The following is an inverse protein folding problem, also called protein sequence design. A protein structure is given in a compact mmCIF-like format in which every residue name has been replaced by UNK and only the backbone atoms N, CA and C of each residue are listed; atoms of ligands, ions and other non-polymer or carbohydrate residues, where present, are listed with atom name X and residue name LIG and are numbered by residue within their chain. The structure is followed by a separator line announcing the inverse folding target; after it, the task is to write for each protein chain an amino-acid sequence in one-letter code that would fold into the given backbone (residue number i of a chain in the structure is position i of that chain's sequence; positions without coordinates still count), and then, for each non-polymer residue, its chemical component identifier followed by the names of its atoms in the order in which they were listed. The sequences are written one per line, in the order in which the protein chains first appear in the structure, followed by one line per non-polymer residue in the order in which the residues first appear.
data_IF_537210012849
#
_entry.id   IF_537210012849
#
_cell.length_a   1.000
_cell.length_b   1.000
_cell.length_c   1.000
_cell.angle_alpha   90.00
_cell.angle_beta   90.00
_cell.angle_gamma   90.00
#
_symmetry.space_group_name_H-M   'P 1'
#
loop_
_entity.id
_entity.type
_entity.pdbx_description
1 polymer ?
#
# COMPACT_ATOMS: atom_id res chain seq x y z
N UNK A 1 5.90 28.25 5.62
CA UNK A 1 4.48 27.16 5.02
C UNK A 1 4.67 25.77 4.96
N UNK A 2 4.17 24.78 6.11
CA UNK A 2 4.69 23.89 6.06
C UNK A 2 3.60 22.96 5.31
N UNK A 3 3.88 22.69 4.57
CA UNK A 3 2.91 22.00 3.77
C UNK A 3 2.80 20.26 4.28
N UNK A 4 1.69 20.07 4.15
CA UNK A 4 1.58 18.51 5.00
C UNK A 4 2.05 17.64 4.22
N UNK A 5 3.11 16.55 4.16
CA UNK A 5 3.63 16.03 3.77
C UNK A 5 2.67 14.80 2.98
N UNK A 6 2.42 15.30 1.39
CA UNK A 6 1.99 14.34 0.46
C UNK A 6 2.90 13.06 0.77
N UNK A 7 2.77 12.01 1.85
CA UNK A 7 4.13 10.65 1.85
C UNK A 7 3.59 9.85 0.96
N UNK A 8 4.41 10.31 -0.42
CA UNK A 8 4.73 9.37 -1.56
C UNK A 8 5.24 8.28 -0.95
N UNK A 9 5.16 7.35 -1.49
CA UNK A 9 5.93 5.81 -1.79
C UNK A 9 6.35 5.33 -2.84
N UNK A 10 7.52 5.06 -2.51
CA UNK A 10 8.15 4.15 -3.62
C UNK A 10 7.60 2.84 -3.64
N UNK A 11 6.96 2.61 -4.48
CA UNK A 11 6.56 1.21 -4.96
C UNK A 11 7.09 0.74 -6.01
N UNK A 12 7.26 -0.17 -6.24
CA UNK A 12 8.00 -1.18 -7.27
C UNK A 12 7.13 -1.94 -8.08
N UNK A 13 6.81 -1.73 -9.21
CA UNK A 13 6.01 -2.78 -9.94
C UNK A 13 6.80 -3.48 -10.57
N UNK A 14 6.05 -5.01 -10.48
CA UNK A 14 6.92 -5.43 -11.67
C UNK A 14 5.93 -5.35 -13.13
N UNK A 15 6.85 -4.60 -14.12
CA UNK A 15 6.57 -4.39 -15.53
C UNK A 15 6.30 -6.04 -16.16
N UNK A 16 4.74 -6.65 -16.27
CA UNK A 16 4.95 -7.97 -17.23
C UNK A 16 5.21 -7.97 -18.07
N UNK A 17 5.17 -8.76 -19.27
CA UNK A 17 5.21 -8.75 -20.64
C UNK A 17 3.50 -8.79 -20.94
N UNK A 18 2.92 -8.96 -20.60
CA UNK A 18 1.23 -7.97 -20.70
C UNK A 18 0.90 -6.83 -20.12
N UNK A 19 1.62 -5.78 -19.36
CA UNK A 19 1.19 -4.41 -19.56
C UNK A 19 0.53 -4.26 -18.23
N UNK A 20 0.58 -5.15 -17.31
CA UNK A 20 -0.29 -4.92 -15.98
C UNK A 20 0.79 -4.63 -14.96
N UNK A 21 1.48 -3.74 -14.64
CA UNK A 21 1.87 -3.30 -13.53
C UNK A 21 1.58 -3.66 -12.51
N UNK A 22 1.80 -5.17 -11.90
CA UNK A 22 1.06 -5.24 -10.92
C UNK A 22 2.62 -5.04 -9.55
N UNK A 23 1.85 -3.99 -8.19
CA UNK A 23 2.89 -3.55 -7.57
C UNK A 23 3.39 -5.24 -6.99
N UNK A 24 4.84 -5.06 -6.77
CA UNK A 24 5.25 -6.63 -5.78
C UNK A 24 6.14 -5.70 -4.41
N UNK A 25 6.59 -4.45 -4.30
CA UNK A 25 7.29 -4.34 -2.83
C UNK A 25 6.63 -2.94 -3.15
N UNK A 26 6.66 -2.14 -1.81
CA UNK A 26 6.84 -0.61 -1.27
C UNK A 26 7.64 -0.70 0.00
N UNK A 27 7.98 0.87 -0.32
CA UNK A 27 9.14 1.30 0.93
C UNK A 27 8.33 2.12 2.05
N UNK A 28 8.09 1.98 3.15
CA UNK A 28 7.29 2.78 4.10
C UNK A 28 8.37 3.08 4.81
N UNK A 29 8.94 4.45 4.75
CA UNK A 29 9.84 5.09 5.55
C UNK A 29 10.99 3.88 5.12
N UNK A 30 11.16 3.25 6.09
CA UNK A 30 13.22 2.48 6.59
C UNK A 30 12.33 1.21 6.07
N UNK A 31 11.20 0.82 6.13
CA UNK A 31 10.62 -0.51 6.10
C UNK A 31 10.42 -0.71 4.43
N UNK A 32 10.83 -2.00 3.94
CA UNK A 32 10.78 -2.39 2.71
C UNK A 32 9.92 -3.34 3.11
N UNK A 33 8.52 -3.52 2.30
CA UNK A 33 7.27 -4.32 2.23
C UNK A 33 7.29 -4.98 1.24
N UNK A 34 7.12 -6.73 1.13
CA UNK A 34 7.11 -7.48 0.01
C UNK A 34 5.48 -7.78 0.05
N UNK A 35 4.92 -7.48 -1.26
CA UNK A 35 3.63 -7.32 -1.61
C UNK A 35 3.43 -9.30 -2.06
N UNK A 36 3.05 -9.64 -0.63
CA UNK A 36 2.92 -11.50 -0.78
C UNK A 36 1.92 -11.29 -2.03
N UNK A 37 0.25 -11.26 -2.08
CA UNK A 37 -0.66 -11.04 -2.15
C UNK A 37 -1.32 -10.06 -2.44
N UNK A 38 -1.96 -9.79 -3.62
CA UNK A 38 -3.14 -8.70 -4.06
C UNK A 38 -4.30 -9.13 -3.86
N UNK A 39 -4.89 -9.06 -2.60
CA UNK A 39 -6.22 -9.15 -2.26
C UNK A 39 -7.26 -8.32 -3.20
N UNK A 40 -7.17 -7.71 -4.13
CA UNK A 40 -7.82 -6.58 -3.96
C UNK A 40 -7.71 -5.28 -5.20
N UNK A 41 -7.98 -4.98 -6.31
CA UNK A 41 -7.37 -3.91 -7.15
C UNK A 41 -9.33 -3.45 -7.86
N UNK A 42 -9.17 -2.11 -7.58
CA UNK A 42 -10.57 -1.40 -7.90
C UNK A 42 -9.60 0.22 -8.72
N UNK A 43 -10.07 0.17 -10.27
CA UNK A 43 -9.91 1.32 -11.14
C UNK A 43 -11.04 2.36 -10.69
N UNK A 44 -10.41 4.23 -10.92
CA UNK A 44 -11.38 5.19 -10.59
C UNK A 44 -10.80 5.59 -11.54
N UNK A 45 -11.64 6.59 -12.04
CA UNK A 45 -11.31 7.52 -13.73
C UNK A 45 -10.23 8.08 -13.64
N UNK A 46 -9.78 8.76 -12.25
CA UNK A 46 -8.58 9.37 -12.34
C UNK A 46 -7.73 8.66 -11.26
N UNK A 47 -7.95 7.68 -10.74
CA UNK A 47 -6.96 6.67 -9.68
C UNK A 47 -6.85 4.96 -9.69
N UNK A 48 -6.21 4.75 -9.34
CA UNK A 48 -5.92 3.02 -9.07
C UNK A 48 -5.76 2.49 -7.79
N UNK A 49 -6.43 1.84 -7.22
CA UNK A 49 -5.70 1.09 -5.86
C UNK A 49 -5.58 0.03 -5.53
N UNK A 50 -5.03 -0.42 -4.74
CA UNK A 50 -4.67 -1.94 -4.97
C UNK A 50 -4.29 -2.09 -3.27
N UNK A 51 -5.58 -3.27 -2.86
CA UNK A 51 -5.39 -3.89 -1.45
C UNK A 51 -4.09 -4.98 -1.53
N UNK A 52 -3.32 -5.11 -1.08
CA UNK A 52 -2.13 -6.09 -0.53
C UNK A 52 -2.28 -6.32 0.53
N UNK A 53 -1.46 -7.48 0.88
CA UNK A 53 -1.14 -8.19 2.11
C UNK A 53 0.51 -7.98 1.92
N UNK A 54 1.30 -7.49 2.68
CA UNK A 54 2.45 -7.67 3.03
C UNK A 54 3.13 -8.38 3.36
N UNK A 55 4.22 -9.20 3.53
CA UNK A 55 4.57 -10.21 3.87
C UNK A 55 5.09 -10.20 5.71
N UNK A 56 4.71 -8.96 6.34
CA UNK A 56 4.72 -8.52 7.74
C UNK A 56 3.03 -8.87 8.32
N UNK A 57 2.24 -9.45 7.41
CA UNK A 57 0.78 -9.95 7.25
C UNK A 57 0.23 -8.90 7.65
N UNK A 58 0.59 -7.84 6.95
CA UNK A 58 -0.33 -5.89 7.23
C UNK A 58 -1.13 -5.92 5.77
N UNK A 59 -2.25 -5.37 5.99
CA UNK A 59 -2.92 -5.18 5.01
C UNK A 59 -2.91 -4.07 4.64
N UNK A 60 -2.45 -3.70 3.32
CA UNK A 60 -2.64 -2.19 2.86
C UNK A 60 -3.31 -1.93 1.65
N UNK A 61 -3.65 -0.46 1.77
CA UNK A 61 -4.45 -0.35 0.69
C UNK A 61 -3.42 1.22 -0.49
N UNK A 62 -2.82 1.12 -1.30
CA UNK A 62 -2.04 1.48 -2.24
C UNK A 62 -2.81 2.50 -3.08
N UNK A 63 -3.04 3.57 -3.14
CA UNK A 63 -3.61 4.37 -4.56
C UNK A 63 -2.88 5.09 -5.48
N UNK A 64 -2.35 4.14 -6.85
CA UNK A 64 -1.68 4.85 -7.42
C UNK A 64 -2.74 6.25 -8.06
N UNK A 65 -2.07 7.06 -8.44
CA UNK A 65 -2.20 8.21 -9.01
C UNK A 65 -1.34 8.12 -10.46
N UNK A 66 -2.71 7.96 -11.47
CA UNK A 66 -2.12 8.18 -12.80
C UNK A 66 -1.50 9.12 -13.62
N UNK A 67 -1.82 10.37 -12.72
CA UNK A 67 -1.40 11.42 -13.47
C UNK A 67 -0.37 12.22 -13.18
N UNK A 68 0.06 12.08 -11.97
CA UNK A 68 1.69 12.22 -11.11
C UNK A 68 2.31 11.16 -11.23
N UNK A 69 1.90 10.06 -11.62
CA UNK A 69 2.67 8.72 -11.23
C UNK A 69 3.32 8.38 -9.87
N UNK A 70 2.39 9.03 -9.30
CA UNK A 70 2.91 9.14 -8.10
C UNK A 70 1.65 8.05 -6.90
N UNK A 71 2.58 7.44 -5.95
CA UNK A 71 1.83 6.30 -5.17
C UNK A 71 1.62 6.81 -3.76
N UNK A 72 0.22 6.83 -3.14
CA UNK A 72 0.51 7.01 -1.72
C UNK A 72 -0.87 5.84 -0.86
N UNK A 73 -0.10 6.25 0.47
CA UNK A 73 -0.48 4.93 1.07
C UNK A 73 -2.03 5.54 1.81
N UNK A 74 -3.27 5.00 1.38
CA UNK A 74 -4.75 5.21 1.88
C UNK A 74 -4.53 4.61 3.77
N UNK A 75 -4.46 3.28 3.62
CA UNK A 75 -4.91 2.67 4.50
C UNK A 75 -3.61 1.31 4.90
N UNK A 76 -3.32 1.11 6.40
CA UNK A 76 -2.54 0.35 6.59
C UNK A 76 -3.24 -0.49 7.65
N UNK A 77 -3.37 -1.69 7.80
CA UNK A 77 -4.00 -2.18 8.76
C UNK A 77 -2.55 -3.74 8.85
N UNK A 78 -1.43 -2.63 9.76
CA UNK A 78 -0.58 -4.13 10.54
C UNK A 78 -1.51 -4.55 11.45
N UNK A 79 -1.75 -5.98 10.95
CA UNK A 79 -2.26 -7.05 12.31
C UNK A 79 -2.13 -7.17 13.23
N UNK A 80 -1.52 -6.48 14.45
CA UNK A 80 -0.70 -6.42 15.21
C UNK A 80 -2.01 -5.22 16.37
N UNK A 81 -2.56 -4.85 16.02
CA UNK A 81 -4.47 -4.08 16.59
C UNK A 81 -5.19 -4.97 17.15
N UNK A 82 -4.70 -6.21 17.91
CA UNK A 82 -6.27 -7.14 18.73
C UNK A 82 -5.59 -7.61 19.74
N UNK A 83 -4.72 -7.40 20.30
CA UNK A 83 -4.50 -7.81 21.61
C UNK A 83 -3.19 -7.12 22.63
N UNK A 84 -4.44 -6.15 22.66
CA UNK A 84 -4.53 -5.68 24.08
C UNK A 84 -4.95 -5.23 25.04
N UNK A 85 -6.66 -5.16 24.36
CA UNK A 85 -7.67 -4.53 25.40
C UNK A 85 -8.76 -5.71 26.39
N UNK A 86 -7.66 -6.94 26.28
CA UNK A 86 -8.06 -7.95 27.56
C UNK A 86 -7.40 -7.88 28.57
N UNK A 87 -7.65 -7.11 29.27
CA UNK A 87 -7.27 -7.40 31.03
C UNK A 87 -7.97 -6.70 31.66
N UNK A 88 -9.06 -7.37 32.58
CA UNK A 88 -10.24 -7.41 33.33
C UNK A 88 -10.24 -6.32 34.47
N UNK A 89 -10.73 -6.25 34.70
CA UNK A 89 -11.54 -5.80 36.16
C UNK A 89 -12.94 -5.98 36.27
#
# INVERSE_FOLDING_TARGET
MTGAGSSTLRVECYAGYRGDETPVRFFLGKRCIEIEDVLDRWLDPAHRYFKVRGNDNGIYILRHDSHDNTWTLTLFDSGRCAESRLSST
#
